data_IF_209295453247
#
_entry.id   IF_209295453247
#
_cell.length_a   1.000
_cell.length_b   1.000
_cell.length_c   1.000
_cell.angle_alpha   90.00
_cell.angle_beta   90.00
_cell.angle_gamma   90.00
#
_symmetry.space_group_name_H-M   'P 1'
#
loop_
_entity.id
_entity.type
_entity.pdbx_description
1 polymer ?
#
# COMPACT_ATOMS: atom_id res chain seq x y z
N UNK A 1 -38.82 -4.78 8.85
CA UNK A 1 -37.37 -4.04 9.02
C UNK A 1 -36.80 -4.01 7.80
N UNK A 2 -36.81 -3.28 7.11
CA UNK A 2 -35.68 -2.80 5.65
C UNK A 2 -34.19 -2.68 5.90
N UNK A 3 -33.39 -3.66 5.77
CA UNK A 3 -31.79 -3.54 5.77
C UNK A 3 -31.73 -3.24 4.31
N UNK A 4 -31.42 -1.68 4.06
CA UNK A 4 -30.44 -1.50 2.68
C UNK A 4 -29.01 -1.45 2.98
N UNK A 5 -28.46 -2.13 2.72
CA UNK A 5 -26.97 -1.67 2.54
C UNK A 5 -26.11 -0.50 2.19
N UNK A 6 -26.05 0.46 2.81
CA UNK A 6 -25.39 1.29 2.78
C UNK A 6 -24.25 1.60 1.46
N UNK A 7 -24.46 1.49 0.20
CA UNK A 7 -23.82 1.46 -0.99
C UNK A 7 -22.48 3.00 -0.47
N UNK A 8 -21.45 2.94 -0.09
CA UNK A 8 -20.32 3.37 0.30
C UNK A 8 -19.44 3.93 -0.75
N UNK A 9 -20.44 4.96 -1.59
CA UNK A 9 -19.41 5.48 -2.62
C UNK A 9 -18.34 6.14 -2.14
N UNK A 10 -16.95 5.51 -2.29
CA UNK A 10 -15.77 6.17 -2.03
C UNK A 10 -15.51 7.12 -3.02
N UNK A 11 -16.15 8.43 -2.76
CA UNK A 11 -15.65 9.42 -4.15
C UNK A 11 -14.41 10.04 -3.51
N UNK A 12 -13.43 9.55 -3.90
CA UNK A 12 -12.01 10.61 -3.20
C UNK A 12 -12.00 11.47 -4.93
N UNK A 13 -11.94 12.56 -4.72
CA UNK A 13 -11.67 13.56 -5.50
C UNK A 13 -10.36 13.88 -5.24
N UNK A 14 -9.41 13.65 -5.68
CA UNK A 14 -8.03 14.25 -5.67
C UNK A 14 -7.18 14.23 -7.02
N UNK A 15 -7.59 16.05 -6.45
CA UNK A 15 -6.72 16.98 -7.56
C UNK A 15 -5.25 16.59 -6.81
N UNK A 16 -4.55 15.74 -7.87
CA UNK A 16 -2.78 16.43 -8.01
C UNK A 16 -2.34 16.07 -6.76
N UNK A 17 -2.56 15.02 -5.86
CA UNK A 17 -1.33 14.78 -4.84
C UNK A 17 -0.76 13.79 -5.72
N UNK A 18 0.39 14.17 -6.01
CA UNK A 18 1.50 12.99 -6.05
C UNK A 18 2.03 11.75 -5.77
N UNK A 19 1.34 11.89 -4.24
CA UNK A 19 1.40 10.84 -3.22
C UNK A 19 1.32 9.38 -3.85
N UNK A 20 2.29 8.69 -3.65
CA UNK A 20 1.94 7.15 -4.08
C UNK A 20 0.67 6.50 -2.66
N UNK A 21 -0.08 6.22 -3.23
CA UNK A 21 -1.71 5.68 -2.43
C UNK A 21 -1.20 4.17 -2.39
N UNK A 22 -0.98 3.31 -1.35
CA UNK A 22 -0.66 2.19 -1.33
C UNK A 22 -2.06 1.14 -0.52
N UNK A 23 -1.85 0.12 -1.01
CA UNK A 23 -3.41 -0.43 -0.53
C UNK A 23 -2.81 -2.19 0.10
N UNK A 24 -3.21 -1.97 1.02
CA UNK A 24 -2.69 -3.43 2.05
C UNK A 24 -3.94 -4.52 2.40
N UNK A 25 -3.16 -5.66 1.94
CA UNK A 25 -4.51 -7.03 2.30
C UNK A 25 -4.24 -7.98 3.09
N UNK A 26 -4.43 -8.63 4.33
CA UNK A 26 -3.72 -9.36 4.89
C UNK A 26 -3.90 -10.95 4.98
N UNK A 27 -3.83 -11.14 2.99
CA UNK A 27 -3.82 -12.37 2.70
C UNK A 27 -2.73 -12.06 1.22
N UNK A 28 -1.68 -12.74 1.06
CA UNK A 28 -0.68 -12.13 -0.16
C UNK A 28 -1.05 -12.54 -1.27
N UNK A 29 -2.46 -12.79 -2.10
CA UNK A 29 -2.81 -12.58 -2.96
C UNK A 29 -3.40 -11.43 -3.54
N UNK A 30 -3.67 -10.32 -3.08
CA UNK A 30 -4.13 -9.32 -3.21
C UNK A 30 -6.11 -9.66 -3.12
N UNK A 31 -5.94 -11.27 -2.61
CA UNK A 31 -7.34 -11.91 -2.55
C UNK A 31 -8.22 -11.42 -1.23
N UNK A 32 -9.48 -10.66 -0.83
CA UNK A 32 -10.21 -10.43 0.61
C UNK A 32 -10.42 -9.52 0.79
N UNK A 33 -10.49 -8.85 2.04
CA UNK A 33 -10.96 -7.70 2.36
C UNK A 33 -9.59 -6.90 2.69
N UNK A 34 -9.67 -5.47 2.14
CA UNK A 34 -8.73 -4.54 2.16
C UNK A 34 -8.62 -4.38 3.88
N UNK A 35 -7.26 -4.56 4.38
CA UNK A 35 -6.67 -4.42 6.14
C UNK A 35 -6.88 -2.53 6.20
N UNK A 36 -6.11 -2.26 4.62
CA UNK A 36 -6.25 -0.51 5.27
C UNK A 36 -5.46 0.06 3.74
N UNK A 37 -5.70 1.39 3.55
CA UNK A 37 -5.39 1.94 2.62
C UNK A 37 -4.52 3.11 3.07
N UNK A 38 -3.08 3.60 2.59
CA UNK A 38 -1.93 4.33 3.13
C UNK A 38 -1.92 5.55 1.59
N UNK A 39 -1.73 6.89 2.42
CA UNK A 39 -1.19 7.87 1.04
C UNK A 39 0.23 8.06 1.58
N UNK A 40 1.34 7.57 0.73
CA UNK A 40 3.09 7.18 1.26
C UNK A 40 3.28 8.78 1.41
N UNK A 41 4.53 8.55 2.38
CA UNK A 41 5.46 10.16 1.91
C UNK A 41 6.76 9.53 2.66
N UNK A 42 7.61 10.55 2.52
CA UNK A 42 8.51 10.67 3.49
C UNK A 42 8.98 9.79 4.66
N UNK A 43 7.73 9.93 5.64
CA UNK A 43 7.97 9.22 6.91
C UNK A 43 7.58 7.85 6.67
N UNK A 44 8.06 7.04 7.79
CA UNK A 44 7.77 5.82 7.86
C UNK A 44 6.30 5.40 8.68
N UNK A 45 5.17 5.39 8.24
CA UNK A 45 3.94 4.72 8.35
C UNK A 45 3.43 3.42 8.50
N UNK A 46 2.57 3.08 9.95
CA UNK A 46 2.78 1.40 10.50
C UNK A 46 1.71 0.99 9.49
N UNK A 47 1.97 0.02 9.17
CA UNK A 47 1.14 -0.39 7.75
C UNK A 47 0.93 -1.90 8.31
N UNK A 48 0.41 -2.13 9.71
CA UNK A 48 0.08 -3.44 10.69
C UNK A 48 -1.00 -4.46 9.88
N UNK A 49 -0.39 -5.52 10.21
CA UNK A 49 -1.30 -6.53 8.90
C UNK A 49 -1.14 -6.59 7.73
N UNK A 50 -0.58 -6.14 6.69
CA UNK A 50 -0.24 -5.53 5.34
C UNK A 50 0.94 -7.49 5.54
N UNK A 51 -0.33 -8.03 4.57
CA UNK A 51 0.43 -8.99 3.90
C UNK A 51 0.97 -9.30 2.12
N UNK A 52 0.08 -8.48 1.65
CA UNK A 52 0.42 -8.35 0.40
C UNK A 52 -0.05 -6.79 0.09
N UNK A 53 0.63 -6.04 -1.09
CA UNK A 53 0.23 -4.57 -1.21
C UNK A 53 0.43 -3.87 -2.72
N UNK A 54 -0.63 -3.52 -3.10
CA UNK A 54 -0.53 -2.67 -4.31
C UNK A 54 -0.36 -1.38 -4.20
N UNK A 55 0.27 -0.45 -5.32
CA UNK A 55 -0.01 0.52 -5.16
C UNK A 55 0.29 1.59 -6.16
N UNK A 56 -1.08 2.73 -6.13
CA UNK A 56 -1.23 3.33 -7.62
C UNK A 56 -0.54 4.63 -7.26
N UNK A 57 0.08 5.14 -7.80
CA UNK A 57 1.39 5.96 -8.35
C UNK A 57 1.32 6.79 -9.93
N UNK A 58 1.68 8.32 -10.09
CA UNK A 58 1.82 8.55 -11.06
C UNK A 58 3.03 8.38 -11.81
N UNK A 59 2.44 8.06 -13.19
CA UNK A 59 3.67 7.51 -14.56
C UNK A 59 5.20 7.98 -14.27
N UNK A 60 5.40 9.06 -13.72
CA UNK A 60 6.72 9.61 -13.70
C UNK A 60 7.22 9.88 -12.25
N UNK A 61 6.66 9.15 -11.38
CA UNK A 61 7.33 8.97 -9.73
C UNK A 61 8.69 8.44 -9.81
N UNK A 62 9.51 8.96 -9.88
CA UNK A 62 11.11 8.43 -9.75
C UNK A 62 11.08 7.44 -8.50
N UNK A 63 10.57 7.56 -7.43
CA UNK A 63 10.29 6.95 -6.08
C UNK A 63 10.14 5.53 -5.86
N UNK A 64 10.82 5.31 -4.83
CA UNK A 64 10.81 3.28 -4.52
C UNK A 64 9.60 3.72 -3.42
N UNK A 65 8.90 2.56 -2.80
CA UNK A 65 7.99 2.21 -2.39
C UNK A 65 9.13 1.51 -0.98
N UNK A 66 9.33 1.85 0.23
CA UNK A 66 10.30 1.23 1.22
C UNK A 66 9.11 0.52 2.35
N UNK A 67 9.28 -0.73 2.44
CA UNK A 67 8.95 -1.34 3.68
C UNK A 67 10.09 -1.75 4.25
N UNK A 68 9.67 -1.60 5.64
CA UNK A 68 10.81 -2.28 6.63
C UNK A 68 10.06 -3.53 7.50
N UNK A 69 10.05 -4.22 8.07
CA UNK A 69 9.82 -5.19 9.36
C UNK A 69 11.06 -5.81 10.06
N UNK A 70 10.31 -6.61 10.35
CA UNK A 70 11.26 -7.19 11.95
C UNK A 70 12.49 -8.03 11.43
N UNK A 71 12.63 -8.70 10.39
CA UNK A 71 13.31 -9.24 9.53
C UNK A 71 14.39 -8.44 8.54
N UNK A 72 13.98 -7.30 7.97
CA UNK A 72 14.86 -6.35 7.78
C UNK A 72 14.26 -5.33 6.70
N UNK A 73 14.83 -4.54 5.78
CA UNK A 73 13.61 -3.46 4.77
C UNK A 73 14.24 -3.98 3.24
N UNK A 74 13.21 -4.03 2.32
CA UNK A 74 13.38 -3.49 1.10
C UNK A 74 12.28 -2.46 0.39
N UNK A 75 12.93 -2.25 -0.63
CA UNK A 75 12.38 -1.07 -1.47
C UNK A 75 11.99 -2.05 -3.31
N UNK A 76 10.91 -1.22 -3.40
CA UNK A 76 9.91 -1.46 -5.19
C UNK A 76 10.56 0.03 -5.63
N UNK A 77 10.40 -0.33 -7.31
CA UNK A 77 10.05 1.21 -7.73
C UNK A 77 8.67 1.11 -7.56
N UNK A 78 8.12 3.04 -7.70
CA UNK A 78 7.10 3.10 -7.44
C UNK A 78 6.49 3.13 -8.98
N UNK A 79 7.09 2.98 -9.89
CA UNK A 79 6.46 2.98 -10.81
C UNK A 79 6.16 1.46 -11.34
N UNK A 80 6.29 0.47 -10.68
CA UNK A 80 6.19 -0.66 -11.02
C UNK A 80 4.09 -1.37 -11.34
N UNK A 81 3.69 -1.80 -12.33
CA UNK A 81 2.41 -2.23 -12.37
C UNK A 81 2.45 -4.15 -12.17
N UNK A 82 4.41 -4.37 -11.76
CA UNK A 82 3.79 -5.72 -11.48
C UNK A 82 3.97 -5.32 -9.80
N UNK A 83 2.89 -5.45 -9.28
CA UNK A 83 2.94 -5.60 -7.59
C UNK A 83 3.00 -7.30 -7.02
N UNK A 84 4.39 -7.37 -6.82
CA UNK A 84 5.09 -8.32 -6.11
C UNK A 84 3.54 -8.80 -5.38
N UNK A 85 2.72 -9.96 -4.97
CA UNK A 85 2.01 -10.10 -3.88
C UNK A 85 2.93 -10.76 -2.84
N UNK A 86 4.26 -10.94 -2.55
CA UNK A 86 4.84 -11.28 -1.36
C UNK A 86 5.54 -10.72 -0.83
N UNK A 87 5.62 -8.97 -1.18
CA UNK A 87 6.52 -8.44 -0.65
C UNK A 87 6.77 -8.03 1.14
N UNK A 88 6.06 -8.59 1.81
CA UNK A 88 5.91 -8.67 3.06
C UNK A 88 6.35 -10.11 3.80
N UNK A 89 6.59 -11.33 2.82
CA UNK A 89 6.69 -12.71 2.91
C UNK A 89 8.62 -12.06 3.87
N UNK A 90 9.28 -11.60 3.83
CA UNK A 90 10.94 -11.74 3.82
C UNK A 90 11.14 -10.92 4.84
N UNK A 91 10.28 -10.00 5.43
CA UNK A 91 10.04 -8.30 5.96
C UNK A 91 9.70 -9.00 7.27
N UNK A 92 8.82 -9.78 7.24
CA UNK A 92 7.35 -9.90 8.28
C UNK A 92 6.21 -8.44 8.74
N UNK A 93 5.33 -9.37 9.25
CA UNK A 93 3.98 -8.91 8.56
C UNK A 93 3.48 -7.64 9.50
N UNK A 94 4.26 -7.46 10.54
CA UNK A 94 4.38 -6.20 11.78
C UNK A 94 5.28 -4.53 10.62
N UNK A 95 5.15 -4.34 9.54
CA UNK A 95 5.60 -3.62 8.73
C UNK A 95 5.19 -1.87 9.19
N UNK A 96 6.09 -1.21 8.41
CA UNK A 96 6.50 0.22 8.01
C UNK A 96 6.55 -0.02 7.01
N UNK A 97 5.74 1.18 5.94
CA UNK A 97 5.81 1.70 4.80
C UNK A 97 6.34 3.42 4.46
N UNK A 98 6.79 3.65 3.73
CA UNK A 98 7.33 4.96 3.37
C UNK A 98 7.45 5.03 1.60
N UNK A 99 7.38 6.01 1.47
CA UNK A 99 7.89 6.69 -0.32
C UNK A 99 9.43 7.56 0.18
N UNK A 100 10.39 7.07 -0.55
CA UNK A 100 11.47 7.57 -0.92
C UNK A 100 12.01 7.55 -2.04
N UNK A 101 13.45 8.77 -2.26
CA UNK A 101 14.29 7.98 -3.43
C UNK A 101 14.33 6.68 -3.36
N UNK A 102 14.66 6.07 -4.07
CA UNK A 102 15.51 4.94 -4.53
C UNK A 102 17.00 5.03 -4.36
#
# INVERSE_FOLDING_TARGET
MLFTPLKVAVAIYAIGTTATELTCWPKNDFKGPISGTYNLNSGWQNARNCQSARWSTGTNNPNCIWIKGSSGQKSWSARTNNFPTDIFKDIGYDSQVREAAC
#
